data_IF_828148988538
#
_entry.id   IF_828148988538
#
_cell.length_a   1.000
_cell.length_b   1.000
_cell.length_c   1.000
_cell.angle_alpha   90.00
_cell.angle_beta   90.00
_cell.angle_gamma   90.00
#
_symmetry.space_group_name_H-M   'P 1'
#
loop_
_entity.id
_entity.type
_entity.pdbx_description
1 polymer ?
#
# COMPACT_ATOMS: atom_id res chain seq x y z
N UNK A 1 4.07 15.85 12.04
CA UNK A 1 3.94 15.58 11.13
C UNK A 1 4.60 14.54 10.11
N UNK A 2 4.74 13.19 9.84
CA UNK A 2 5.45 12.85 8.19
C UNK A 2 4.45 13.06 7.30
N UNK A 3 5.35 14.08 6.79
CA UNK A 3 5.06 14.67 5.21
C UNK A 3 4.64 13.52 4.84
N UNK A 4 5.57 12.20 4.40
CA UNK A 4 5.80 11.73 3.49
C UNK A 4 6.71 10.74 4.13
N UNK A 5 6.17 9.16 3.82
CA UNK A 5 6.83 8.18 4.14
C UNK A 5 6.77 6.58 3.60
N UNK A 6 8.00 5.95 3.35
CA UNK A 6 7.34 4.57 2.40
C UNK A 6 7.85 3.34 3.71
N UNK A 7 7.67 2.75 4.09
CA UNK A 7 7.43 1.35 4.91
C UNK A 7 7.26 0.04 4.20
N UNK A 8 8.11 -1.20 4.17
CA UNK A 8 8.25 -2.47 3.97
C UNK A 8 7.94 -3.14 5.33
N UNK A 9 6.94 -4.06 5.08
CA UNK A 9 6.87 -5.16 5.74
C UNK A 9 6.80 -6.36 5.65
N UNK A 10 7.57 -7.18 6.52
CA UNK A 10 8.15 -8.81 5.91
C UNK A 10 7.53 -9.56 7.07
N UNK A 11 7.11 -10.62 6.65
CA UNK A 11 7.48 -11.76 7.11
C UNK A 11 8.92 -12.26 8.45
N UNK A 12 9.17 -12.48 9.76
CA UNK A 12 10.57 -13.19 9.71
C UNK A 12 10.94 -14.34 9.25
N UNK A 13 10.39 -15.25 8.51
CA UNK A 13 10.63 -15.84 7.74
C UNK A 13 10.58 -16.22 6.29
N UNK A 14 10.63 -14.68 5.78
CA UNK A 14 10.54 -14.18 4.25
C UNK A 14 11.16 -13.68 3.30
N UNK A 15 11.65 -13.86 2.56
CA UNK A 15 13.05 -13.46 1.65
C UNK A 15 12.24 -11.94 0.94
N UNK A 16 11.17 -11.45 0.64
CA UNK A 16 10.60 -10.80 0.76
C UNK A 16 9.67 -9.99 1.09
N UNK A 17 9.59 -8.34 1.43
CA UNK A 17 8.50 -7.54 1.80
C UNK A 17 7.44 -8.58 1.41
N UNK A 18 6.24 -8.36 2.00
CA UNK A 18 4.77 -8.89 1.35
C UNK A 18 4.00 -7.52 1.23
N UNK A 19 4.32 -6.54 2.10
CA UNK A 19 3.34 -5.11 2.26
C UNK A 19 4.71 -4.40 1.64
N UNK A 20 3.93 -3.59 0.59
CA UNK A 20 5.11 -2.03 0.99
C UNK A 20 3.95 -0.92 0.94
N UNK A 21 3.93 0.41 1.58
CA UNK A 21 3.33 1.35 1.78
C UNK A 21 3.95 2.41 1.65
N UNK A 22 3.67 3.31 0.84
CA UNK A 22 4.03 5.02 0.88
C UNK A 22 2.95 5.74 1.28
N UNK A 23 2.94 6.46 2.21
CA UNK A 23 2.24 7.76 2.80
C UNK A 23 2.78 9.28 2.43
N UNK A 24 1.88 9.85 2.31
CA UNK A 24 1.72 11.17 1.48
C UNK A 24 0.73 11.96 2.47
N UNK A 25 0.52 12.75 3.12
CA UNK A 25 0.19 13.83 3.48
C UNK A 25 -1.67 13.27 4.09
N UNK A 26 -1.35 12.19 4.81
CA UNK A 26 -3.09 11.79 5.30
C UNK A 26 -3.73 10.60 4.47
N UNK A 27 -3.18 10.51 3.35
CA UNK A 27 -3.36 9.25 1.91
C UNK A 27 -1.69 8.34 2.07
N UNK A 28 -2.25 7.29 1.38
CA UNK A 28 -1.58 6.49 1.19
C UNK A 28 -1.81 5.49 0.05
N UNK A 29 -0.76 5.05 -0.31
CA UNK A 29 -0.68 3.61 -1.45
C UNK A 29 -0.40 2.45 -0.84
N UNK A 30 -0.89 1.42 -1.23
CA UNK A 30 -0.38 -0.33 -0.58
C UNK A 30 -0.05 -0.78 -1.79
N UNK A 31 0.79 -1.59 -1.62
CA UNK A 31 1.55 -2.40 -2.42
C UNK A 31 1.76 -4.26 -1.28
N UNK A 32 1.32 -4.73 -2.34
CA UNK A 32 1.86 -6.31 -1.67
C UNK A 32 3.39 -7.11 -3.04
N UNK A 33 3.55 -7.51 -2.74
CA UNK A 33 4.67 -9.06 -3.74
C UNK A 33 4.47 -10.60 -3.26
N UNK A 34 3.87 -10.76 -3.60
CA UNK A 34 3.50 -12.44 -3.48
C UNK A 34 4.76 -13.41 -4.03
N UNK A 35 6.25 -12.70 -4.89
CA UNK A 35 7.12 -13.37 -5.26
C UNK A 35 8.12 -12.16 -5.87
N UNK A 36 9.13 -12.60 -6.24
CA UNK A 36 10.17 -11.31 -6.46
C UNK A 36 9.52 -10.66 -7.98
N UNK A 37 9.11 -11.19 -8.92
CA UNK A 37 8.54 -10.50 -9.96
C UNK A 37 7.04 -10.53 -10.02
N UNK A 38 6.38 -10.64 -9.11
CA UNK A 38 4.95 -10.32 -8.50
C UNK A 38 4.29 -9.35 -7.88
N UNK A 39 3.72 -8.41 -8.35
CA UNK A 39 3.26 -6.96 -8.19
C UNK A 39 1.48 -6.66 -7.61
N UNK A 40 0.97 -6.35 -6.93
CA UNK A 40 -0.60 -5.84 -7.08
C UNK A 40 -0.94 -4.91 -6.02
N UNK A 41 -1.46 -3.90 -6.29
CA UNK A 41 -2.03 -2.47 -5.70
C UNK A 41 -3.23 -2.72 -4.96
N UNK A 42 -3.81 -2.34 -4.03
CA UNK A 42 -4.94 -2.58 -3.70
C UNK A 42 -5.59 -1.25 -3.48
N UNK A 43 -7.02 -1.93 -3.92
CA UNK A 43 -8.19 -0.80 -4.54
C UNK A 43 -8.03 0.27 -3.24
N UNK A 44 -8.37 1.36 -4.15
CA UNK A 44 -8.65 2.58 -3.18
C UNK A 44 -9.59 2.50 -2.15
N UNK A 45 -9.84 3.18 -1.33
CA UNK A 45 -11.11 3.26 -0.30
C UNK A 45 -12.20 4.26 -0.27
N UNK A 46 -11.83 4.89 -1.34
CA UNK A 46 -12.97 6.74 -1.81
C UNK A 46 -12.39 7.38 -0.87
N UNK A 47 -11.10 7.80 -0.09
CA UNK A 47 -10.93 8.78 -0.03
C UNK A 47 -10.29 9.71 -0.60
N UNK A 48 -9.48 9.49 -2.03
CA UNK A 48 -9.86 10.14 -2.82
C UNK A 48 -10.74 9.43 -4.35
N UNK A 49 -11.11 10.99 -5.45
CA UNK A 49 -11.78 10.86 -6.63
C UNK A 49 -11.26 9.82 -7.36
N UNK A 50 -11.36 8.88 -7.96
CA UNK A 50 -11.24 8.04 -8.39
C UNK A 50 -9.70 8.72 -9.80
N UNK A 51 -10.60 9.84 -10.73
CA UNK A 51 -9.44 10.59 -11.62
C UNK A 51 -8.49 11.74 -10.96
N UNK A 52 -8.56 11.67 -9.88
CA UNK A 52 -7.61 12.49 -8.82
C UNK A 52 -6.25 11.70 -9.04
N UNK A 53 -4.92 12.63 -9.17
CA UNK A 53 -3.84 11.85 -9.61
C UNK A 53 -2.82 12.68 -8.40
N UNK A 54 -2.09 11.51 -7.81
CA UNK A 54 -1.40 12.09 -6.55
C UNK A 54 0.07 11.12 -6.62
N UNK A 55 1.07 11.78 -6.29
CA UNK A 55 2.47 11.42 -6.13
C UNK A 55 2.34 11.09 -4.70
N UNK A 56 3.46 9.90 -4.87
CA UNK A 56 3.41 9.12 -3.13
C UNK A 56 4.82 8.40 -3.57
N UNK A 57 5.59 8.81 -2.50
CA UNK A 57 6.78 7.92 -1.99
C UNK A 57 6.77 6.67 -2.08
N UNK A 58 7.80 5.96 -2.96
CA UNK A 58 7.73 4.28 -2.88
C UNK A 58 9.49 4.44 -3.53
N UNK A 59 9.93 3.66 -1.80
CA UNK A 59 11.38 3.92 -2.25
C UNK A 59 11.77 4.77 -1.89
N UNK A 60 12.47 5.60 -2.85
CA UNK A 60 13.43 6.72 -3.32
C UNK A 60 12.74 7.74 -3.77
N UNK A 61 11.95 7.40 -4.62
CA UNK A 61 11.08 7.99 -5.92
C UNK A 61 10.07 8.38 -5.60
N UNK A 62 9.33 9.12 -6.50
CA UNK A 62 8.04 9.56 -6.17
C UNK A 62 7.08 8.70 -7.76
N UNK A 63 6.33 7.96 -7.44
CA UNK A 63 5.41 7.03 -8.02
C UNK A 63 3.82 7.88 -7.98
N UNK A 64 3.48 7.82 -9.32
CA UNK A 64 1.92 8.54 -10.07
C UNK A 64 0.73 7.79 -9.66
N UNK A 65 -0.12 7.89 -8.96
CA UNK A 65 -1.43 6.71 -9.06
C UNK A 65 -2.51 7.74 -8.75
N UNK A 66 -3.60 7.19 -9.51
CA UNK A 66 -4.94 7.72 -9.35
C UNK A 66 -5.71 7.20 -8.19
N UNK A 67 -6.76 7.85 -8.03
CA UNK A 67 -7.24 7.51 -6.67
C UNK A 67 -8.22 6.13 -6.98
N UNK A 68 -7.96 5.51 -7.86
CA UNK A 68 -8.23 4.27 -7.62
C UNK A 68 -7.57 3.46 -6.45
N UNK A 69 -6.38 3.36 -6.50
CA UNK A 69 -5.50 3.18 -5.44
C UNK A 69 -5.45 3.95 -4.37
N UNK A 70 -5.41 4.76 -4.27
CA UNK A 70 -5.86 5.80 -3.03
C UNK A 70 -5.94 5.36 -1.80
N UNK A 71 -5.62 5.22 -0.38
CA UNK A 71 -6.53 5.14 0.62
C UNK A 71 -5.84 5.99 1.67
N UNK A 72 -7.13 6.21 2.54
CA UNK A 72 -6.66 6.95 3.73
C UNK A 72 -5.66 6.77 4.59
N UNK A 73 -4.95 7.35 4.78
CA UNK A 73 -3.53 6.78 5.88
C UNK A 73 -4.07 5.80 7.18
N UNK A 74 -4.96 6.09 7.54
CA UNK A 74 -5.70 5.08 9.00
C UNK A 74 -5.92 4.33 8.65
N UNK A 75 -6.69 3.75 6.84
CA UNK A 75 -7.16 3.12 6.93
C UNK A 75 -5.85 1.88 6.28
N UNK A 76 -5.07 2.42 5.53
CA UNK A 76 -3.90 1.74 5.10
C UNK A 76 -3.18 0.99 6.27
N UNK A 77 -3.04 2.10 7.26
CA UNK A 77 -2.56 1.54 8.52
C UNK A 77 -3.39 0.47 9.24
N UNK A 78 -4.44 0.44 9.16
CA UNK A 78 -5.43 -0.90 9.32
C UNK A 78 -4.84 -2.21 8.67
N UNK A 79 -4.50 -1.77 7.22
CA UNK A 79 -4.05 -2.94 6.59
C UNK A 79 -2.86 -3.83 6.77
N UNK A 80 -1.90 -2.60 7.37
CA UNK A 80 -0.50 -3.50 7.98
C UNK A 80 -0.82 -4.11 9.08
N UNK A 81 -1.77 -3.57 9.94
CA UNK A 81 -2.04 -4.15 11.34
C UNK A 81 -2.79 -5.42 11.42
N UNK A 82 -3.64 -5.48 10.27
CA UNK A 82 -4.15 -7.11 10.02
C UNK A 82 -3.42 -7.93 9.46
N UNK A 83 -2.36 -7.51 8.81
CA UNK A 83 -1.86 -8.51 8.15
C UNK A 83 -0.53 -8.66 9.25
N UNK A 84 0.17 -7.98 9.87
CA UNK A 84 0.55 -8.43 11.39
C UNK A 84 -0.16 -9.21 12.47
N UNK A 85 -1.24 -9.05 12.24
CA UNK A 85 -1.66 -9.48 12.94
C UNK A 85 -2.31 -11.43 12.80
N UNK A 86 -1.86 -11.65 11.41
CA UNK A 86 -2.02 -12.77 10.74
C UNK A 86 -2.96 -13.19 9.93
N UNK A 87 -3.58 -11.64 9.67
CA UNK A 87 -5.03 -11.97 8.53
C UNK A 87 -4.01 -12.73 6.87
N UNK A 88 -4.65 -13.05 6.00
CA UNK A 88 -4.16 -13.68 4.75
C UNK A 88 -4.37 -12.42 3.88
N UNK A 89 -3.10 -12.09 2.93
CA UNK A 89 -2.68 -11.07 2.55
C UNK A 89 -3.99 -11.00 1.50
N UNK A 90 -4.63 -11.42 0.79
CA UNK A 90 -5.25 -11.63 -0.48
C UNK A 90 -6.63 -11.57 0.46
N UNK A 91 -7.20 -11.55 1.88
CA UNK A 91 -8.46 -11.36 2.18
C UNK A 91 -8.36 -9.72 2.83
N UNK A 92 -7.13 -9.12 2.59
CA UNK A 92 -7.29 -7.56 3.14
C UNK A 92 -7.63 -7.12 2.20
N UNK A 93 -8.70 -6.89 1.19
CA UNK A 93 -9.12 -5.79 0.32
C UNK A 93 -9.30 -6.76 -1.59
N UNK A 94 -9.41 -5.70 -2.11
CA UNK A 94 -9.44 -6.25 -3.60
C UNK A 94 -7.96 -5.95 -4.20
N UNK A 95 -7.22 -6.93 -4.50
CA UNK A 95 -6.05 -6.40 -5.18
C UNK A 95 -5.93 -6.46 -7.26
N UNK A 96 -5.35 -5.30 -7.16
CA UNK A 96 -4.93 -5.29 -8.86
C UNK A 96 -3.65 -6.10 -9.55
N UNK A 97 -3.37 -6.61 -10.34
CA UNK A 97 -2.14 -7.09 -10.47
C UNK A 97 -1.56 -5.97 -11.31
N UNK A 98 -0.26 -5.95 -11.55
CA UNK A 98 0.72 -5.27 -12.42
C UNK A 98 1.21 -5.78 -13.49
#
# INVERSE_FOLDING_TARGET
MIEQAYVEVRLANDEFPALLVGFRRGIAVVQCMSGPDSMALLAGDGSSAASEVVDVLIMDELATFTGEYVRGSARARDVVVKFVDGADLWSLGEWHDL
#
